data_IF_513034892552
#
_entry.id   IF_513034892552
#
_cell.length_a   1.000
_cell.length_b   1.000
_cell.length_c   1.000
_cell.angle_alpha   90.00
_cell.angle_beta   90.00
_cell.angle_gamma   90.00
#
_symmetry.space_group_name_H-M   'P 1'
#
loop_
_entity.id
_entity.type
_entity.pdbx_description
1 polymer ?
#
# COMPACT_ATOMS: atom_id res chain seq x y z
N UNK A 1 39.40 -24.55 68.81
CA UNK A 1 38.12 -25.28 69.70
C UNK A 1 37.01 -25.11 68.65
N UNK A 2 37.12 -26.61 67.99
CA UNK A 2 35.49 -27.44 68.26
C UNK A 2 34.43 -26.59 67.91
N UNK A 3 33.28 -27.73 67.15
CA UNK A 3 33.06 -28.84 67.22
C UNK A 3 32.57 -29.08 66.00
N UNK A 4 32.48 -30.13 65.37
CA UNK A 4 31.67 -30.99 64.10
C UNK A 4 30.58 -31.33 64.55
N UNK A 5 29.39 -31.39 64.03
CA UNK A 5 28.20 -32.21 64.06
C UNK A 5 27.83 -32.67 62.66
N UNK A 6 28.45 -33.84 62.28
CA UNK A 6 27.50 -34.47 61.22
C UNK A 6 26.02 -35.61 61.65
N UNK A 7 25.25 -35.42 60.61
CA UNK A 7 23.87 -36.40 60.71
C UNK A 7 23.97 -37.08 59.68
N UNK A 8 23.61 -38.33 59.37
CA UNK A 8 23.55 -38.76 58.49
C UNK A 8 22.10 -39.36 57.90
N UNK A 9 22.23 -39.72 56.35
CA UNK A 9 21.74 -40.67 55.57
C UNK A 9 20.33 -41.06 55.71
N UNK A 10 19.29 -40.83 55.25
CA UNK A 10 18.48 -42.62 54.83
C UNK A 10 18.11 -42.58 53.72
N UNK A 11 18.03 -43.17 52.62
CA UNK A 11 17.88 -43.14 51.49
C UNK A 11 16.19 -44.01 51.35
N UNK A 12 15.19 -43.17 51.08
CA UNK A 12 13.63 -43.33 50.57
C UNK A 12 13.55 -43.97 49.12
N UNK A 13 13.20 -44.94 49.17
CA UNK A 13 12.43 -46.07 47.96
C UNK A 13 12.01 -45.09 46.95
N UNK A 14 12.26 -45.63 45.54
CA UNK A 14 11.26 -45.83 44.70
C UNK A 14 9.89 -46.83 44.78
N UNK A 15 9.34 -45.49 44.01
CA UNK A 15 7.89 -46.14 43.44
C UNK A 15 7.87 -45.35 42.35
N UNK A 16 7.81 -45.99 41.13
CA UNK A 16 7.47 -45.83 40.01
C UNK A 16 6.16 -45.36 39.59
N UNK A 17 5.87 -44.66 38.65
CA UNK A 17 4.99 -43.93 38.06
C UNK A 17 5.11 -43.71 36.62
N UNK A 18 4.34 -44.60 35.78
CA UNK A 18 4.04 -45.08 34.51
C UNK A 18 3.54 -43.97 33.50
N UNK A 19 4.83 -44.29 32.51
CA UNK A 19 4.82 -43.58 31.42
C UNK A 19 3.23 -43.11 30.70
N UNK A 20 2.93 -41.75 30.97
CA UNK A 20 1.60 -40.97 30.19
C UNK A 20 2.20 -40.41 29.18
N UNK A 21 2.03 -41.17 27.69
CA UNK A 21 1.82 -40.42 26.36
C UNK A 21 1.44 -38.71 26.16
N UNK A 22 2.85 -39.22 24.90
CA UNK A 22 3.41 -37.71 23.90
C UNK A 22 1.94 -37.25 23.78
N UNK A 23 1.81 -35.99 24.08
CA UNK A 23 1.24 -34.84 23.51
C UNK A 23 2.04 -34.42 22.18
N UNK A 24 2.17 -35.03 21.52
CA UNK A 24 2.38 -34.59 20.16
C UNK A 24 1.98 -32.96 20.12
N UNK A 25 2.77 -32.15 19.97
CA UNK A 25 2.66 -30.43 19.91
C UNK A 25 2.19 -30.32 18.28
N UNK A 26 0.56 -30.25 18.01
CA UNK A 26 0.38 -29.93 17.00
C UNK A 26 0.44 -28.21 16.60
N UNK A 27 1.55 -27.26 16.40
CA UNK A 27 2.00 -26.32 16.46
C UNK A 27 2.84 -26.08 15.26
N UNK A 28 3.42 -26.99 14.50
CA UNK A 28 4.33 -26.37 13.41
C UNK A 28 3.62 -26.22 12.00
N UNK A 29 2.25 -26.19 12.05
CA UNK A 29 1.50 -26.34 10.25
C UNK A 29 1.32 -24.67 10.64
N UNK A 30 0.89 -24.15 11.45
CA UNK A 30 0.67 -22.31 11.18
C UNK A 30 1.81 -21.78 10.94
N UNK A 31 2.64 -22.04 11.04
CA UNK A 31 4.25 -20.96 11.10
C UNK A 31 4.69 -21.30 9.36
N UNK A 32 4.54 -22.22 8.77
CA UNK A 32 5.05 -22.69 7.36
C UNK A 32 3.91 -22.09 6.36
N UNK A 33 2.59 -21.43 6.89
CA UNK A 33 1.89 -21.18 5.85
C UNK A 33 2.06 -19.16 5.35
N UNK A 34 2.61 -18.50 6.71
CA UNK A 34 3.27 -17.16 6.70
C UNK A 34 4.39 -17.07 4.98
N UNK A 35 5.11 -18.14 5.92
CA UNK A 35 6.50 -17.89 5.02
C UNK A 35 6.64 -18.06 3.69
N UNK A 36 5.37 -18.84 2.82
CA UNK A 36 4.75 -19.37 1.84
C UNK A 36 4.02 -18.19 1.09
N UNK A 37 3.81 -17.05 1.66
CA UNK A 37 3.49 -15.42 1.58
C UNK A 37 4.39 -14.68 0.46
N UNK A 38 5.17 -15.22 1.22
CA UNK A 38 6.40 -14.42 0.90
C UNK A 38 7.68 -14.10 -0.75
N UNK A 39 7.03 -15.48 -0.81
CA UNK A 39 8.07 -16.07 -2.04
C UNK A 39 6.87 -16.43 -3.57
N UNK A 40 5.21 -15.37 -3.13
CA UNK A 40 4.54 -15.26 -4.30
C UNK A 40 5.08 -14.37 -4.96
N UNK A 41 5.18 -14.09 -6.63
CA UNK A 41 5.37 -12.42 -6.99
C UNK A 41 4.83 -12.11 -7.25
N UNK A 42 5.42 -10.70 -6.44
CA UNK A 42 4.70 -9.64 -5.96
C UNK A 42 4.23 -9.07 -7.44
N UNK A 43 2.54 -9.42 -7.58
CA UNK A 43 1.58 -8.87 -8.33
C UNK A 43 1.71 -7.32 -8.89
N UNK A 44 2.15 -6.61 -7.47
CA UNK A 44 2.11 -5.12 -7.12
C UNK A 44 3.12 -4.39 -6.46
N UNK A 45 3.60 -3.28 -7.30
CA UNK A 45 5.20 -3.03 -6.70
C UNK A 45 4.16 -2.01 -5.87
N UNK A 46 5.35 -1.89 -4.90
CA UNK A 46 4.42 -0.91 -3.72
C UNK A 46 5.50 0.15 -3.44
N UNK A 47 5.61 1.52 -3.33
CA UNK A 47 5.92 2.60 -3.71
C UNK A 47 5.89 3.44 -2.07
N UNK A 48 6.69 4.00 -1.10
CA UNK A 48 6.49 5.02 -0.29
C UNK A 48 6.45 6.16 -0.33
N UNK A 49 5.79 6.61 -0.78
CA UNK A 49 5.75 8.43 -0.91
C UNK A 49 6.45 9.23 0.20
N UNK A 50 5.56 9.22 1.76
CA UNK A 50 5.59 10.13 2.98
C UNK A 50 5.97 9.14 4.15
N UNK A 51 6.72 9.50 5.09
CA UNK A 51 6.98 8.82 6.73
C UNK A 51 6.83 9.78 7.06
N UNK A 52 5.58 10.42 8.08
CA UNK A 52 5.66 11.22 9.10
C UNK A 52 5.59 10.89 10.73
N UNK A 53 6.47 11.36 11.19
CA UNK A 53 6.39 11.10 13.01
C UNK A 53 5.36 11.64 13.29
N UNK A 54 4.02 11.63 13.87
CA UNK A 54 2.85 12.13 14.14
C UNK A 54 2.62 11.70 16.04
N UNK A 55 2.25 13.04 16.45
CA UNK A 55 2.38 12.63 18.26
C UNK A 55 0.79 13.27 18.48
N UNK A 56 0.51 12.32 19.28
CA UNK A 56 -0.98 12.62 20.74
C UNK A 56 -0.44 13.47 21.31
N UNK A 57 -0.92 14.37 22.00
CA UNK A 57 -0.59 14.70 23.39
C UNK A 57 -1.94 13.88 24.37
N UNK A 58 -1.53 13.95 25.72
CA UNK A 58 -2.14 13.45 26.63
C UNK A 58 -1.16 13.88 27.86
N UNK A 59 -1.79 13.91 29.39
CA UNK A 59 -1.46 14.31 30.48
C UNK A 59 -0.37 14.03 30.88
N UNK A 60 0.42 12.68 30.45
CA UNK A 60 1.80 12.89 30.78
C UNK A 60 2.74 12.78 29.12
N UNK A 61 2.40 13.81 28.73
CA UNK A 61 3.48 13.95 27.52
C UNK A 61 3.11 13.61 26.25
N UNK A 62 3.79 13.23 25.13
CA UNK A 62 3.33 13.11 23.54
C UNK A 62 3.40 11.53 23.19
N UNK A 63 2.80 10.82 23.09
CA UNK A 63 2.64 9.62 22.78
C UNK A 63 3.05 9.69 21.09
N UNK A 64 4.05 9.08 20.80
CA UNK A 64 4.35 9.05 19.04
C UNK A 64 3.52 7.75 18.48
N UNK A 65 3.21 7.93 17.22
CA UNK A 65 3.14 7.20 15.78
C UNK A 65 4.25 7.23 14.89
N UNK A 66 3.75 6.42 13.74
CA UNK A 66 4.44 6.67 12.58
C UNK A 66 3.26 6.82 11.55
N UNK A 67 3.16 7.55 10.56
CA UNK A 67 2.27 7.71 9.63
C UNK A 67 2.92 7.30 8.42
N UNK A 68 2.62 6.33 7.41
CA UNK A 68 3.22 6.17 6.38
C UNK A 68 1.93 6.52 4.88
N UNK A 69 2.23 6.91 3.58
CA UNK A 69 1.56 6.84 3.01
C UNK A 69 2.09 6.01 1.48
N UNK A 70 1.29 5.56 1.48
CA UNK A 70 2.05 4.04 0.18
C UNK A 70 1.06 3.99 -0.97
N UNK A 71 2.11 4.13 -1.93
CA UNK A 71 0.97 3.22 -3.53
C UNK A 71 1.42 2.50 -3.72
N UNK A 72 0.19 1.69 -4.43
CA UNK A 72 0.30 0.54 -4.75
C UNK A 72 0.03 0.35 -6.48
N UNK A 73 0.47 -0.06 -7.14
CA UNK A 73 0.14 -0.40 -8.64
C UNK A 73 0.88 -1.69 -9.38
N UNK A 74 0.46 -2.04 -10.23
CA UNK A 74 0.45 -3.22 -11.07
C UNK A 74 1.27 -2.84 -12.34
N UNK A 75 1.57 -1.85 -12.38
CA UNK A 75 1.88 -1.54 -14.23
C UNK A 75 1.02 -1.77 -15.27
N UNK A 76 -0.03 -2.42 -14.89
CA UNK A 76 -1.09 -2.41 -16.34
C UNK A 76 -2.61 -1.47 -15.81
N UNK A 77 -2.10 -0.36 -15.70
CA UNK A 77 -3.54 0.20 -15.20
C UNK A 77 -3.99 0.17 -13.87
N UNK A 78 -3.68 -0.34 -13.08
CA UNK A 78 -4.36 -0.66 -11.55
C UNK A 78 -3.80 0.30 -10.63
N UNK A 79 -3.77 0.80 -9.79
CA UNK A 79 -3.29 2.25 -8.58
C UNK A 79 -4.07 1.79 -7.65
N UNK A 80 -3.23 1.97 -6.36
CA UNK A 80 -4.30 2.44 -4.94
C UNK A 80 -3.38 3.03 -4.37
N UNK A 81 -4.17 4.02 -3.38
CA UNK A 81 -3.21 4.97 -2.40
C UNK A 81 -3.93 4.46 -0.61
N UNK A 82 -2.93 4.03 0.06
CA UNK A 82 -3.62 4.16 1.15
C UNK A 82 -2.14 4.62 2.59
N UNK A 83 -3.17 5.38 3.33
CA UNK A 83 -2.49 6.08 4.65
C UNK A 83 -3.02 5.48 5.42
N UNK A 84 -1.68 5.10 6.65
CA UNK A 84 -2.06 4.26 7.68
C UNK A 84 -1.07 4.66 8.73
N UNK A 85 -1.55 4.71 10.18
CA UNK A 85 -0.88 4.99 11.26
C UNK A 85 -0.38 3.39 11.93
N UNK A 86 0.92 3.48 12.32
CA UNK A 86 1.43 2.51 12.98
C UNK A 86 2.73 2.54 14.22
N UNK A 87 2.76 1.66 14.99
CA UNK A 87 3.92 2.21 16.10
C UNK A 87 5.01 2.17 15.61
N UNK A 88 5.40 1.70 14.47
CA UNK A 88 6.94 0.95 14.29
C UNK A 88 6.26 1.38 12.56
N UNK A 89 7.41 2.33 11.73
CA UNK A 89 7.73 2.75 10.68
C UNK A 89 7.46 1.38 9.45
N UNK A 90 7.96 0.41 9.75
CA UNK A 90 7.36 -1.18 9.01
C UNK A 90 6.08 -1.63 9.16
N UNK A 91 5.06 -1.58 10.75
CA UNK A 91 3.84 -1.97 10.62
C UNK A 91 3.06 -0.55 10.29
N UNK A 92 3.46 0.42 10.10
CA UNK A 92 2.63 1.99 9.45
C UNK A 92 3.01 1.63 7.79
N UNK A 93 3.95 1.29 6.79
CA UNK A 93 3.66 0.69 5.53
C UNK A 93 2.56 -0.23 5.44
N UNK A 94 3.23 -2.00 6.01
CA UNK A 94 2.66 -2.72 5.81
C UNK A 94 0.69 -2.33 6.09
N UNK A 95 0.95 -1.60 6.90
CA UNK A 95 -0.78 -1.21 7.11
C UNK A 95 -1.10 -0.31 6.11
N UNK A 96 -0.63 0.26 5.42
CA UNK A 96 -1.40 1.55 4.65
C UNK A 96 -1.08 0.51 3.39
N UNK A 97 -0.39 -0.41 2.85
CA UNK A 97 0.05 -1.14 1.19
C UNK A 97 -1.25 -2.27 1.99
N UNK A 98 -2.07 -2.58 2.63
CA UNK A 98 -3.43 -3.23 2.84
C UNK A 98 -4.44 -2.21 2.48
N UNK A 99 -4.55 -1.02 2.99
CA UNK A 99 -5.34 -0.13 2.64
C UNK A 99 -5.37 0.09 1.19
N UNK A 100 -4.30 0.52 0.30
CA UNK A 100 -4.02 0.73 -0.93
C UNK A 100 -4.56 -0.31 -1.49
N UNK A 101 -4.17 -1.57 -1.46
CA UNK A 101 -4.40 -3.01 -2.14
C UNK A 101 -6.30 -3.38 -2.58
N UNK A 102 -6.86 -2.55 -0.88
CA UNK A 102 -8.48 -2.51 -0.69
C UNK A 102 -9.21 -1.48 -1.71
N UNK A 103 -8.16 -0.44 -2.51
CA UNK A 103 -9.16 0.64 -3.07
C UNK A 103 -8.31 0.96 -4.25
N UNK A 104 -7.62 -0.40 -4.86
CA UNK A 104 -7.43 -0.28 -5.98
C UNK A 104 -8.70 0.37 -7.37
N UNK A 105 -8.12 0.91 -7.97
CA UNK A 105 -9.10 1.62 -9.37
C UNK A 105 -8.13 1.47 -10.73
N UNK A 106 -9.00 1.20 -11.72
CA UNK A 106 -8.48 0.65 -13.17
C UNK A 106 -8.52 1.96 -13.77
N UNK A 107 -7.27 2.51 -14.41
CA UNK A 107 -7.16 3.53 -15.20
C UNK A 107 -7.47 3.20 -16.68
N UNK A 108 -8.38 3.81 -17.33
CA UNK A 108 -8.16 4.04 -18.71
C UNK A 108 -7.14 4.41 -19.35
N UNK A 109 -5.76 3.98 -20.23
CA UNK A 109 -4.87 4.14 -21.23
C UNK A 109 -4.84 4.12 -22.35
N UNK A 110 -4.70 5.31 -23.04
CA UNK A 110 -4.64 5.32 -24.26
C UNK A 110 -3.24 5.66 -24.81
N UNK A 111 -2.60 4.99 -26.03
CA UNK A 111 -1.29 5.36 -26.49
C UNK A 111 -0.15 5.32 -25.54
N UNK A 112 -0.38 4.70 -24.12
CA UNK A 112 1.06 5.16 -22.79
C UNK A 112 0.61 6.52 -22.55
N UNK A 113 -0.52 7.14 -22.24
CA UNK A 113 -0.91 8.58 -21.84
C UNK A 113 -2.41 8.05 -21.55
N UNK A 114 -2.87 9.23 -20.85
CA UNK A 114 -4.29 9.27 -20.52
C UNK A 114 -5.69 10.09 -21.47
N UNK A 115 -6.48 9.52 -21.80
CA UNK A 115 -7.69 9.78 -22.55
C UNK A 115 -7.59 11.66 -23.52
N UNK A 116 -7.82 11.82 -22.08
CA UNK A 116 -8.23 13.57 -22.07
C UNK A 116 -7.56 14.39 -20.42
N UNK A 117 -7.42 15.41 -20.77
CA UNK A 117 -7.56 16.34 -19.53
C UNK A 117 -8.37 16.47 -18.40
N UNK A 118 -7.69 16.44 -17.03
CA UNK A 118 -8.82 16.22 -16.21
C UNK A 118 -8.04 17.11 -15.21
N UNK A 119 -8.77 17.86 -14.34
CA UNK A 119 -8.27 18.49 -13.44
C UNK A 119 -9.59 18.68 -12.03
N UNK A 120 -9.08 18.45 -11.05
CA UNK A 120 -9.75 18.13 -9.81
C UNK A 120 -9.31 18.40 -8.84
N UNK A 121 -9.97 19.16 -8.07
CA UNK A 121 -10.21 19.55 -6.16
C UNK A 121 -10.53 18.72 -5.05
N UNK A 122 -9.71 18.17 -4.48
CA UNK A 122 -10.12 17.39 -3.16
C UNK A 122 -9.03 18.11 -1.84
N UNK A 123 -10.45 19.14 -1.77
CA UNK A 123 -9.88 19.84 -0.03
C UNK A 123 -9.29 21.09 -0.21
N UNK A 124 -8.36 21.18 0.14
CA UNK A 124 -6.85 22.57 -0.55
C UNK A 124 -6.30 21.72 -1.35
N UNK A 125 -5.96 20.64 -1.90
CA UNK A 125 -4.95 20.49 -3.18
C UNK A 125 -6.01 20.49 -4.23
N UNK A 126 -5.35 20.80 -5.92
CA UNK A 126 -6.15 21.21 -6.56
C UNK A 126 -5.33 20.64 -8.00
N UNK A 127 -5.03 19.44 -8.45
CA UNK A 127 -4.41 18.74 -9.64
C UNK A 127 -4.71 18.40 -10.79
N UNK A 128 -3.89 18.95 -11.38
CA UNK A 128 -4.13 19.23 -13.05
C UNK A 128 -3.18 17.96 -14.29
N UNK A 129 -3.97 17.36 -14.76
CA UNK A 129 -3.19 15.89 -15.46
C UNK A 129 -3.92 16.23 -17.34
N UNK A 130 -2.31 15.81 -18.16
CA UNK A 130 -2.82 16.61 -18.98
C UNK A 130 -2.23 14.98 -20.01
N UNK A 131 -2.49 14.78 -21.16
CA UNK A 131 -1.69 14.22 -22.12
C UNK A 131 -0.74 14.32 -22.85
N UNK A 132 0.67 13.82 -22.91
CA UNK A 132 1.57 13.86 -23.31
C UNK A 132 1.98 13.30 -24.78
N UNK A 133 2.99 13.82 -25.72
CA UNK A 133 3.00 13.47 -27.07
C UNK A 133 4.21 12.18 -26.33
N UNK A 134 4.53 11.23 -27.78
CA UNK A 134 4.86 9.66 -27.06
C UNK A 134 6.74 10.81 -26.95
N UNK A 135 7.37 10.23 -25.66
CA UNK A 135 9.04 10.15 -25.67
C UNK A 135 9.14 11.72 -24.60
N UNK A 136 7.72 12.18 -24.56
CA UNK A 136 7.66 12.96 -23.14
C UNK A 136 8.07 12.78 -21.62
N UNK A 137 7.56 11.80 -21.53
CA UNK A 137 8.16 11.18 -20.47
C UNK A 137 6.89 11.50 -19.58
N UNK A 138 7.60 11.43 -17.68
CA UNK A 138 6.85 11.44 -16.79
C UNK A 138 6.79 13.18 -16.32
N UNK A 139 5.95 14.68 -16.59
CA UNK A 139 6.54 15.54 -16.14
C UNK A 139 5.59 16.02 -14.89
N UNK A 140 5.50 15.98 -13.86
CA UNK A 140 5.15 15.81 -12.60
C UNK A 140 5.98 16.07 -11.20
N UNK A 141 5.24 16.78 -10.50
CA UNK A 141 5.42 16.47 -9.26
C UNK A 141 5.54 15.24 -8.18
N UNK A 142 6.64 14.96 -6.85
CA UNK A 142 7.14 13.82 -6.74
C UNK A 142 5.97 13.07 -6.15
N UNK A 143 4.75 13.53 -6.01
CA UNK A 143 3.82 12.73 -5.30
C UNK A 143 2.82 12.14 -6.38
N UNK A 144 2.66 12.90 -7.75
CA UNK A 144 1.96 12.54 -8.98
C UNK A 144 3.06 11.28 -9.52
N UNK A 145 3.87 11.83 -10.02
CA UNK A 145 5.26 10.99 -10.14
C UNK A 145 4.81 9.68 -9.80
N UNK A 146 5.27 9.22 -8.53
CA UNK A 146 4.97 7.77 -8.24
C UNK A 146 4.21 7.28 -8.40
N UNK A 147 2.96 8.03 -8.35
CA UNK A 147 1.46 7.61 -8.44
C UNK A 147 1.79 6.95 -10.12
N UNK A 148 2.15 7.66 -10.89
CA UNK A 148 1.78 7.62 -12.45
C UNK A 148 2.76 6.62 -12.64
N UNK A 149 4.22 6.31 -12.09
CA UNK A 149 5.03 5.49 -12.07
C UNK A 149 4.95 4.22 -12.00
N UNK A 150 4.10 3.63 -11.33
CA UNK A 150 3.33 2.53 -10.76
C UNK A 150 2.28 2.23 -11.93
N UNK A 151 1.43 3.09 -12.59
CA UNK A 151 0.32 2.41 -12.89
C UNK A 151 1.08 2.25 -14.20
N UNK A 152 1.76 2.22 -14.74
CA UNK A 152 2.04 1.65 -16.14
C UNK A 152 2.47 2.88 -17.48
N UNK A 153 1.87 4.30 -17.22
CA UNK A 153 1.99 5.43 -18.01
C UNK A 153 2.83 5.65 -18.18
N UNK A 154 3.52 6.34 -19.44
CA UNK A 154 4.75 6.93 -19.71
C UNK A 154 4.99 8.32 -19.88
N UNK A 155 3.85 8.65 -20.48
CA UNK A 155 3.83 10.48 -20.86
C UNK A 155 2.44 10.83 -20.19
N UNK A 156 3.17 11.91 -19.92
CA UNK A 156 2.06 12.70 -18.95
C UNK A 156 2.76 13.65 -18.35
N UNK A 157 2.01 15.00 -18.05
CA UNK A 157 2.48 16.49 -17.91
C UNK A 157 1.11 16.49 -16.62
N UNK A 158 1.68 17.21 -15.78
CA UNK A 158 0.54 17.45 -14.37
C UNK A 158 1.52 18.64 -13.53
N UNK A 159 0.04 19.19 -13.18
CA UNK A 159 0.53 20.35 -11.83
C UNK A 159 -0.24 20.42 -10.68
N UNK A 160 0.19 20.16 -9.79
CA UNK A 160 -0.56 20.33 -8.14
C UNK A 160 -0.84 21.97 -8.32
N UNK A 161 -1.76 22.12 -8.12
CA UNK A 161 -1.63 23.71 -7.79
C UNK A 161 -2.56 23.77 -6.30
N UNK A 162 -2.53 24.73 -5.85
CA UNK A 162 -3.16 25.16 -4.41
C UNK A 162 -2.43 24.21 -3.34
N UNK A 163 -2.55 23.24 -2.17
CA UNK A 163 -1.96 22.66 -0.99
C UNK A 163 -0.42 21.73 -1.15
N UNK A 164 0.21 21.63 -0.79
CA UNK A 164 1.52 21.39 -0.80
C UNK A 164 1.39 19.76 -0.21
N UNK A 165 0.10 19.76 0.93
CA UNK A 165 -0.08 18.18 1.24
C UNK A 165 -0.47 17.24 0.71
N UNK A 166 0.71 16.44 0.84
CA UNK A 166 1.17 15.01 0.15
C UNK A 166 -0.11 13.64 0.02
N UNK A 167 -0.65 14.04 0.82
CA UNK A 167 -1.98 13.19 1.49
C UNK A 167 -3.27 13.57 0.31
N UNK A 168 -2.93 15.16 0.52
CA UNK A 168 -4.41 15.42 -0.64
C UNK A 168 -4.19 15.40 -1.32
N UNK A 169 -3.00 15.81 -2.43
CA UNK A 169 -2.33 15.65 -3.84
C UNK A 169 -2.76 14.17 -3.99
N UNK A 170 -2.34 13.07 -3.80
CA UNK A 170 -2.29 11.56 -3.44
C UNK A 170 -3.64 11.37 -4.24
N UNK A 171 -4.71 11.49 -2.96
CA UNK A 171 -6.01 11.60 -3.03
C UNK A 171 -6.93 12.16 -4.58
N UNK A 172 -6.54 13.37 -4.37
CA UNK A 172 -6.73 14.31 -6.08
C UNK A 172 -5.93 13.50 -7.06
N UNK A 173 -4.99 12.84 -7.01
CA UNK A 173 -4.44 12.31 -8.51
C UNK A 173 -5.34 10.97 -8.76
N UNK A 174 -5.49 10.31 -7.57
CA UNK A 174 -6.32 8.92 -7.33
C UNK A 174 -7.54 9.08 -8.17
N UNK A 175 -8.09 10.31 -7.94
CA UNK A 175 -9.81 10.91 -8.14
C UNK A 175 -9.73 11.20 -9.74
N UNK A 176 -8.70 12.23 -9.99
CA UNK A 176 -8.50 12.59 -10.99
C UNK A 176 -8.62 11.28 -12.54
N UNK A 177 -7.43 10.50 -11.72
CA UNK A 177 -7.32 9.34 -12.33
C UNK A 177 -9.00 8.20 -13.13
N UNK A 178 -9.20 8.14 -11.76
CA UNK A 178 -11.07 7.13 -11.76
C UNK A 178 -11.58 7.81 -11.89
N UNK A 179 -11.61 9.44 -12.73
CA UNK A 179 -12.69 10.17 -13.23
C UNK A 179 -12.55 10.42 -14.52
N UNK A 180 -11.64 9.85 -15.39
CA UNK A 180 -11.03 9.33 -16.74
C UNK A 180 -12.44 8.74 -17.57
N UNK A 181 -12.75 9.16 -18.35
CA UNK A 181 -13.60 8.48 -19.20
C UNK A 181 -12.92 8.27 -20.69
N UNK A 182 -12.66 6.78 -20.78
CA UNK A 182 -11.90 5.99 -21.96
C UNK A 182 -12.71 6.20 -22.99
N UNK A 183 -11.73 6.86 -24.35
CA UNK A 183 -12.10 7.17 -25.63
C UNK A 183 -13.64 6.62 -26.47
N UNK A 184 -13.23 5.15 -26.12
CA UNK A 184 -14.46 4.26 -26.77
C UNK A 184 -15.90 4.95 -26.07
N UNK A 185 -16.20 5.87 -24.97
CA UNK A 185 -17.45 6.06 -24.30
C UNK A 185 -17.68 7.85 -25.02
N UNK A 186 -16.93 8.38 -25.82
CA UNK A 186 -16.99 9.78 -25.87
C UNK A 186 -18.21 9.85 -26.98
N UNK A 187 -19.44 10.31 -26.91
CA UNK A 187 -20.48 10.91 -27.78
C UNK A 187 -20.56 10.37 -29.13
N UNK A 188 -18.93 11.12 -29.67
CA UNK A 188 -18.94 11.48 -30.99
C UNK A 188 -18.34 10.06 -31.73
N UNK A 189 -17.37 9.01 -31.03
CA UNK A 189 -16.63 8.28 -31.58
C UNK A 189 -18.03 6.81 -31.14
N UNK A 190 -19.07 6.88 -30.49
CA UNK A 190 -20.14 5.50 -30.38
C UNK A 190 -20.74 5.83 -31.84
N UNK A 191 -21.23 7.18 -32.41
CA UNK A 191 -21.93 7.31 -33.60
C UNK A 191 -21.00 6.85 -34.47
N UNK A 192 -19.78 6.79 -34.54
CA UNK A 192 -19.25 6.46 -36.04
C UNK A 192 -18.78 4.88 -35.82
N UNK A 193 -18.92 4.28 -34.85
CA UNK A 193 -18.99 2.48 -34.87
C UNK A 193 -20.32 2.51 -35.06
N UNK A 194 -20.84 2.87 -34.88
CA UNK A 194 -22.51 2.27 -35.30
C UNK A 194 -22.92 2.74 -36.62
N UNK A 195 -22.32 3.92 -37.03
CA UNK A 195 -22.90 4.14 -39.13
C UNK A 195 -21.48 3.12 -39.57
N UNK A 196 -20.80 2.17 -39.01
CA UNK A 196 -19.88 1.42 -40.10
C UNK A 196 -20.26 -0.37 -39.92
N UNK A 197 -21.20 0.01 -38.99
CA UNK A 197 -21.70 -1.47 -38.92
C UNK A 197 -22.82 -1.62 -39.78
N UNK A 198 -23.32 -0.81 -40.35
CA UNK A 198 -24.31 -0.67 -40.99
C UNK A 198 -24.50 -0.76 -42.41
N UNK A 199 -23.13 -0.82 -42.92
CA UNK A 199 -22.71 -1.01 -44.51
C UNK A 199 -22.16 -2.21 -44.76
#
# INVERSE_FOLDING_TARGET
>A
MAEQATEQTTPRADRGRASRGGRQSRGGRRDDRRNRRDDAPKEFEEVVINIDRVARVVKGGRRFRFKALVVVGNHKNKVGVGVAKGADVQAAIAKATDVAKKHLITIPVANETIPHDMEVKLSGARVLIKPAAPGTGIIAGGVVRAIIGVTGIRNLLSKSLGSTNKVNIAYATIEALGSLVPREQWLGVTAKAKAGEEE
#
